data_IF_413878759142
#
_entry.id   IF_413878759142
#
_cell.length_a   1.000
_cell.length_b   1.000
_cell.length_c   1.000
_cell.angle_alpha   90.00
_cell.angle_beta   90.00
_cell.angle_gamma   90.00
#
_symmetry.space_group_name_H-M   'P 1'
#
loop_
_entity.id
_entity.type
_entity.pdbx_description
1 polymer ?
#
# COMPACT_ATOMS: atom_id res chain seq x y z
N UNK A 1 18.45 -13.59 10.43
CA UNK A 1 18.40 -11.73 10.08
C UNK A 1 17.34 -11.18 10.78
N UNK A 2 17.86 -10.18 11.13
CA UNK A 2 16.26 -9.77 11.75
C UNK A 2 15.67 -8.84 10.61
N UNK A 3 14.03 -9.15 10.55
CA UNK A 3 13.49 -8.77 9.09
C UNK A 3 13.22 -7.10 9.78
N UNK A 4 12.93 -6.38 8.63
CA UNK A 4 12.87 -4.65 9.24
C UNK A 4 11.07 -4.44 8.41
N UNK A 5 10.55 -4.40 9.40
CA UNK A 5 9.12 -4.50 9.15
C UNK A 5 8.64 -3.01 9.19
N UNK A 6 7.99 -2.30 8.17
CA UNK A 6 7.60 -0.96 7.76
C UNK A 6 6.06 -0.68 8.22
N UNK A 7 5.51 -0.38 8.70
CA UNK A 7 4.34 -0.12 9.03
C UNK A 7 3.90 1.81 8.33
N UNK A 8 3.23 2.27 7.49
CA UNK A 8 2.89 3.38 7.38
C UNK A 8 2.09 4.18 8.50
N UNK A 9 2.07 4.84 9.03
CA UNK A 9 1.82 5.80 10.00
C UNK A 9 0.36 6.73 9.34
N UNK A 10 0.88 6.85 8.37
CA UNK A 10 -0.06 7.78 7.50
C UNK A 10 -0.40 7.02 6.23
N UNK A 11 -1.72 6.98 5.66
CA UNK A 11 -1.68 6.60 4.26
C UNK A 11 -3.17 7.33 3.32
N UNK A 12 -2.36 7.65 2.78
CA UNK A 12 -3.13 8.98 1.67
C UNK A 12 -3.30 8.76 0.13
N UNK A 13 -4.16 9.38 -0.34
CA UNK A 13 -4.76 8.90 -1.54
C UNK A 13 -4.93 10.36 -2.20
N UNK A 14 -3.99 10.41 -3.33
CA UNK A 14 -4.19 11.66 -4.42
C UNK A 14 -5.38 11.51 -4.89
N UNK A 15 -4.98 13.36 -5.71
CA UNK A 15 -6.64 13.31 -6.78
C UNK A 15 -6.62 12.49 -8.12
N UNK A 16 -5.22 11.96 -8.06
CA UNK A 16 -4.88 11.33 -9.41
C UNK A 16 -5.28 9.28 -8.90
N UNK A 17 -5.51 9.18 -7.96
CA UNK A 17 -5.68 7.79 -7.09
C UNK A 17 -4.40 7.16 -7.28
N UNK A 18 -3.31 7.89 -6.82
CA UNK A 18 -1.72 7.54 -6.28
C UNK A 18 -2.00 7.26 -4.97
N UNK A 19 -1.54 6.45 -3.83
CA UNK A 19 -1.73 5.43 -2.89
C UNK A 19 -0.11 6.30 -2.24
N UNK A 20 -0.05 6.84 -1.65
CA UNK A 20 1.06 8.04 -0.42
C UNK A 20 0.61 6.98 0.61
N UNK A 21 2.12 6.46 1.19
CA UNK A 21 2.54 5.51 2.47
C UNK A 21 3.21 6.17 2.59
N UNK A 22 3.00 7.00 3.88
CA UNK A 22 3.82 7.64 5.14
C UNK A 22 4.52 6.98 5.76
N UNK A 23 6.09 6.28 6.02
CA UNK A 23 6.70 5.90 7.06
C UNK A 23 7.95 6.67 7.35
N UNK A 24 7.85 6.49 8.40
CA UNK A 24 8.99 7.03 9.09
C UNK A 24 10.47 6.79 9.37
N UNK A 25 11.17 7.79 8.87
CA UNK A 25 12.57 7.39 8.26
C UNK A 25 13.29 6.85 9.71
N UNK A 26 14.40 5.55 8.90
CA UNK A 26 15.35 5.21 9.58
C UNK A 26 16.51 5.43 8.70
N UNK A 27 18.12 5.02 9.53
CA UNK A 27 18.79 4.57 8.31
C UNK A 27 18.33 3.20 7.29
N UNK A 28 17.84 2.14 7.66
CA UNK A 28 17.75 1.21 7.05
C UNK A 28 16.81 1.26 5.44
N UNK A 29 15.39 1.51 5.99
CA UNK A 29 14.87 2.03 5.03
C UNK A 29 14.84 3.04 3.89
N UNK A 30 15.95 4.23 4.63
CA UNK A 30 16.68 5.04 3.66
C UNK A 30 17.58 4.61 2.49
N UNK A 31 18.80 3.83 3.68
CA UNK A 31 19.55 2.70 2.50
C UNK A 31 18.45 1.60 1.65
N UNK A 32 17.37 1.14 1.86
CA UNK A 32 16.54 0.48 1.29
C UNK A 32 16.38 0.82 -0.36
N UNK A 33 15.44 2.17 0.00
CA UNK A 33 15.01 3.11 -1.15
C UNK A 33 16.04 3.67 -2.01
N UNK A 34 17.37 3.75 -1.42
CA UNK A 34 18.37 4.46 -2.02
C UNK A 34 19.56 3.57 -3.34
N UNK A 35 19.29 2.30 -2.45
CA UNK A 35 19.74 1.31 -2.76
C UNK A 35 19.28 0.79 -4.51
N UNK A 36 20.10 1.03 -5.36
CA UNK A 36 19.76 0.60 -6.81
C UNK A 36 20.28 -0.79 -7.68
N UNK A 37 20.72 -1.42 -6.41
CA UNK A 37 21.14 -2.90 -6.97
C UNK A 37 20.41 -4.00 -7.17
N UNK A 38 19.13 -3.63 -6.10
CA UNK A 38 18.37 -4.56 -5.88
C UNK A 38 16.83 -4.47 -6.48
N UNK A 39 15.64 -4.85 -7.15
CA UNK A 39 14.50 -4.62 -7.58
C UNK A 39 13.28 -4.56 -5.91
N UNK A 40 12.48 -4.11 -6.24
CA UNK A 40 11.50 -4.25 -5.41
C UNK A 40 10.48 -5.12 -5.78
N UNK A 41 9.94 -6.34 -4.53
CA UNK A 41 8.84 -6.58 -5.10
C UNK A 41 7.34 -7.05 -4.81
N UNK A 42 6.21 -6.86 -5.34
CA UNK A 42 5.06 -6.33 -4.78
C UNK A 42 4.57 -7.19 -4.77
N UNK A 43 4.04 -7.64 -3.67
CA UNK A 43 2.79 -8.67 -2.99
C UNK A 43 1.85 -8.04 -2.70
N UNK A 44 0.49 -8.98 -3.15
CA UNK A 44 -0.71 -8.38 -2.71
C UNK A 44 -1.64 -9.38 -2.78
N UNK A 45 -2.32 -9.50 -1.24
CA UNK A 45 -3.72 -10.57 -0.87
C UNK A 45 -4.56 -9.66 -0.48
N UNK A 46 -5.77 -10.34 -0.34
CA UNK A 46 -6.81 -10.19 0.19
C UNK A 46 -7.12 -11.45 0.95
N UNK A 47 -7.60 -11.14 2.42
CA UNK A 47 -8.46 -11.80 3.34
C UNK A 47 -9.69 -10.97 3.86
N UNK A 48 -10.40 -11.66 5.14
CA UNK A 48 -11.60 -11.65 5.30
C UNK A 48 -11.51 -10.97 7.00
N UNK A 49 -11.53 -10.03 7.10
CA UNK A 49 -11.92 -9.56 8.57
C UNK A 49 -13.09 -10.03 9.38
N UNK A 50 -13.14 -10.98 10.06
CA UNK A 50 -14.65 -11.42 10.94
C UNK A 50 -15.06 -10.30 11.84
N UNK A 51 -14.37 -9.37 12.11
CA UNK A 51 -14.91 -8.53 13.07
C UNK A 51 -15.32 -7.35 11.76
N UNK A 52 -15.03 -6.78 11.14
CA UNK A 52 -15.90 -5.86 10.29
C UNK A 52 -16.71 -6.60 9.23
N UNK A 53 -16.39 -7.54 8.94
CA UNK A 53 -16.84 -8.61 8.33
C UNK A 53 -17.05 -7.60 6.83
N UNK A 54 -16.04 -7.65 6.40
CA UNK A 54 -15.96 -7.37 4.86
C UNK A 54 -13.79 -7.43 4.66
N UNK A 55 -13.98 -7.54 3.39
CA UNK A 55 -12.58 -8.10 3.00
C UNK A 55 -11.31 -6.90 2.85
N UNK A 56 -10.51 -7.27 3.32
CA UNK A 56 -9.16 -5.93 3.50
C UNK A 56 -8.17 -6.50 2.08
N UNK A 57 -7.66 -5.45 1.58
CA UNK A 57 -6.39 -5.72 0.67
C UNK A 57 -5.35 -5.68 1.43
N UNK A 58 -4.29 -6.10 1.45
CA UNK A 58 -2.93 -7.03 1.72
C UNK A 58 -2.15 -6.00 0.78
N UNK A 59 -1.12 -5.27 0.95
CA UNK A 59 0.17 -4.94 0.32
C UNK A 59 1.45 -4.82 0.45
N UNK A 60 2.44 -5.66 0.40
CA UNK A 60 3.45 -5.68 0.66
C UNK A 60 4.52 -5.48 -0.14
N UNK A 61 5.39 -4.29 -0.07
CA UNK A 61 6.35 -4.17 -0.57
C UNK A 61 7.62 -4.57 -0.03
N UNK A 62 8.43 -5.36 -0.96
CA UNK A 62 9.68 -6.28 -0.54
C UNK A 62 11.36 -5.46 -0.82
N UNK A 63 12.07 -5.54 -0.11
CA UNK A 63 13.37 -4.93 -1.10
C UNK A 63 14.86 -5.57 0.33
N UNK A 64 15.48 -6.18 -0.01
CA UNK A 64 16.72 -6.53 0.67
C UNK A 64 16.21 -7.49 1.60
N UNK A 65 15.96 -6.96 3.20
CA UNK A 65 15.61 -8.02 4.31
C UNK A 65 14.33 -6.57 4.70
N UNK A 66 14.25 -5.79 4.08
CA UNK A 66 12.71 -5.28 4.73
C UNK A 66 11.55 -5.22 4.06
N UNK A 67 10.47 -5.00 4.59
CA UNK A 67 9.09 -4.53 3.62
C UNK A 67 8.44 -3.48 4.31
N UNK A 68 7.66 -2.96 3.45
CA UNK A 68 6.61 -2.37 3.78
C UNK A 68 5.57 -2.33 3.88
N UNK A 69 4.34 -2.55 4.78
CA UNK A 69 3.42 -3.26 4.87
C UNK A 69 2.05 -2.69 4.77
N UNK A 70 1.09 -2.51 3.97
CA UNK A 70 0.05 -1.70 3.95
C UNK A 70 -1.33 -2.58 3.90
N UNK A 71 -2.70 -1.65 4.55
CA UNK A 71 -4.06 -2.77 4.86
C UNK A 71 -4.77 -1.80 4.26
N UNK A 72 -5.88 -2.15 3.26
CA UNK A 72 -6.88 -1.47 2.88
C UNK A 72 -8.23 -2.25 3.12
N UNK A 73 -8.98 -1.62 4.03
CA UNK A 73 -10.48 -1.79 4.04
C UNK A 73 -11.19 -1.79 2.91
N UNK A 74 -12.07 -2.76 2.19
CA UNK A 74 -12.77 -2.93 0.62
C UNK A 74 -13.09 -1.09 0.45
N UNK A 75 -12.96 -0.71 -0.49
CA UNK A 75 -13.35 0.70 -1.29
C UNK A 75 -12.91 1.35 -1.58
N UNK A 76 -12.40 3.06 -2.20
CA UNK A 76 -11.91 3.67 -2.85
C UNK A 76 -10.24 3.19 -3.24
N UNK A 77 -9.63 3.01 -2.10
CA UNK A 77 -8.03 2.64 -1.87
C UNK A 77 -7.75 1.16 -3.54
N UNK A 78 -9.18 0.33 -3.28
CA UNK A 78 -8.85 -0.70 -4.25
C UNK A 78 -9.31 -0.12 -5.65
N UNK A 79 -10.17 0.56 -6.14
CA UNK A 79 -10.33 0.72 -7.11
C UNK A 79 -9.33 1.79 -7.49
N UNK A 80 -8.38 2.66 -6.67
CA UNK A 80 -7.45 3.30 -7.40
C UNK A 80 -6.35 2.61 -7.53
N UNK A 81 -6.45 1.56 -7.01
CA UNK A 81 -4.80 0.76 -6.88
C UNK A 81 -5.51 -0.40 -8.29
N UNK A 82 -6.36 -0.68 -8.79
CA UNK A 82 -6.79 -1.35 -9.71
C UNK A 82 -6.89 -0.18 -10.95
N UNK A 83 -7.13 0.50 -11.06
CA UNK A 83 -7.12 1.46 -12.01
C UNK A 83 -5.52 1.71 -12.26
N UNK A 84 -5.11 2.17 -11.55
CA UNK A 84 -3.98 3.25 -11.21
C UNK A 84 -2.25 2.29 -11.33
N UNK A 85 -3.03 2.01 -10.10
CA UNK A 85 -1.83 0.95 -9.51
C UNK A 85 -0.31 1.59 -9.05
N UNK A 86 -0.53 2.87 -8.97
CA UNK A 86 0.64 3.71 -8.63
C UNK A 86 0.68 3.49 -6.29
N UNK A 87 1.94 3.17 -6.18
CA UNK A 87 2.36 3.24 -4.49
C UNK A 87 3.74 4.14 -4.58
N UNK A 88 3.46 5.52 -3.94
CA UNK A 88 4.63 5.85 -3.47
C UNK A 88 5.04 5.82 -1.66
N UNK A 89 6.19 5.64 -1.27
CA UNK A 89 6.35 5.64 0.08
C UNK A 89 7.15 6.43 0.06
N UNK A 90 6.58 7.61 0.98
CA UNK A 90 7.47 8.53 1.19
C UNK A 90 8.20 8.81 2.52
N UNK A 91 9.79 8.93 2.92
CA UNK A 91 9.99 9.01 4.18
C UNK A 91 9.98 10.07 4.60
N UNK A 92 8.94 10.70 5.99
CA UNK A 92 9.11 11.58 6.40
C UNK A 92 8.62 11.60 7.89
N UNK A 93 9.26 12.14 9.31
CA UNK A 93 8.83 12.16 9.98
C UNK A 93 7.15 13.04 10.79
N UNK A 94 6.36 12.50 11.52
CA UNK A 94 5.09 12.67 11.92
C UNK A 94 5.48 14.61 11.94
N UNK A 95 6.45 15.14 12.42
CA UNK A 95 7.01 16.18 12.95
C UNK A 95 6.96 17.72 11.35
N UNK A 96 7.77 16.55 10.85
CA UNK A 96 8.16 17.37 9.41
C UNK A 96 6.47 17.42 8.81
N UNK A 97 5.77 16.11 8.94
CA UNK A 97 4.39 16.37 8.05
C UNK A 97 3.65 17.16 8.66
N UNK A 98 3.20 17.77 9.87
CA UNK A 98 2.43 18.38 11.02
C UNK A 98 3.35 19.90 10.53
N UNK A 99 4.16 20.17 10.00
CA UNK A 99 4.45 21.49 10.06
C UNK A 99 4.72 21.88 8.38
N UNK A 100 4.36 20.74 7.13
CA UNK A 100 4.57 20.93 5.63
C UNK A 100 5.66 21.16 5.37
N UNK A 101 6.75 20.56 6.27
CA UNK A 101 8.03 20.34 5.64
C UNK A 101 8.83 19.12 5.01
N UNK A 102 8.01 19.24 3.59
CA UNK A 102 8.04 17.72 2.88
C UNK A 102 9.43 17.90 1.90
N UNK A 103 10.53 19.04 2.01
CA UNK A 103 11.20 18.96 1.25
C UNK A 103 12.71 18.39 0.99
N UNK A 104 12.78 17.50 2.29
CA UNK A 104 13.56 16.57 1.93
C UNK A 104 13.17 15.19 2.31
N UNK A 105 12.05 15.47 1.70
CA UNK A 105 11.15 13.58 1.97
C UNK A 105 12.04 13.17 0.74
N UNK A 106 12.25 11.57 1.46
CA UNK A 106 12.99 10.53 0.58
C UNK A 106 11.60 9.90 0.12
N UNK A 107 11.35 9.51 -1.13
CA UNK A 107 10.43 9.01 -2.01
C UNK A 107 10.94 8.04 -2.99
N UNK A 108 9.85 6.94 -3.05
CA UNK A 108 10.17 5.95 -4.28
C UNK A 108 8.34 5.41 -4.47
N UNK A 109 8.19 5.53 -5.76
CA UNK A 109 7.39 4.92 -6.73
C UNK A 109 7.40 3.90 -7.66
N UNK A 110 6.25 2.93 -6.70
CA UNK A 110 6.47 1.33 -7.65
C UNK A 110 5.04 1.47 -8.21
N UNK A 111 4.65 0.81 -9.30
CA UNK A 111 3.40 0.66 -10.32
C UNK A 111 3.43 -0.81 -10.43
N UNK A 112 2.14 -0.77 -9.96
CA UNK A 112 1.58 -2.72 -9.86
C UNK A 112 1.53 -2.36 -11.91
N UNK A 113 2.03 -4.10 -11.76
CA UNK A 113 1.59 -4.39 -12.98
C UNK A 113 0.45 -4.67 -13.55
N UNK A 114 -0.13 -5.27 -14.32
CA UNK A 114 -1.36 -5.56 -15.13
C UNK A 114 -1.88 -6.96 -14.37
N UNK A 115 -1.41 -7.72 -13.88
CA UNK A 115 -1.64 -9.35 -13.00
C UNK A 115 -2.47 -9.22 -12.31
N UNK A 116 -1.34 -7.93 -11.05
CA UNK A 116 -1.84 -7.20 -9.96
C UNK A 116 -2.91 -7.06 -10.05
N UNK A 117 -3.53 -5.35 -10.69
CA UNK A 117 -4.08 -4.92 -11.04
C UNK A 117 -5.70 -5.59 -11.17
N UNK A 118 -5.32 -6.36 -12.60
CA UNK A 118 -6.59 -7.74 -12.32
C UNK A 118 -6.77 -8.50 -11.22
N UNK A 119 -5.78 -8.79 -10.59
CA UNK A 119 -6.27 -9.61 -9.50
C UNK A 119 -7.07 -8.67 -8.40
N UNK A 120 -6.74 -7.51 -8.17
CA UNK A 120 -7.45 -6.60 -6.98
C UNK A 120 -8.80 -6.46 -7.85
N UNK A 121 -8.98 -5.90 -8.76
CA UNK A 121 -10.38 -6.00 -9.77
C UNK A 121 -11.12 -6.96 -9.77
N UNK A 122 -10.59 -8.39 -9.86
CA UNK A 122 -11.18 -9.49 -9.69
C UNK A 122 -11.55 -9.37 -7.87
N UNK A 123 -10.85 -9.35 -7.46
CA UNK A 123 -11.22 -9.66 -5.58
C UNK A 123 -12.11 -8.44 -5.24
N UNK A 124 -12.41 -7.34 -5.78
CA UNK A 124 -13.73 -6.64 -5.73
C UNK A 124 -14.95 -6.74 -6.61
N UNK A 125 -14.76 -7.27 -7.25
CA UNK A 125 -16.07 -7.76 -8.48
C UNK A 125 -16.71 -9.21 -7.32
N UNK A 126 -15.90 -10.11 -7.04
CA UNK A 126 -16.03 -11.18 -6.64
C UNK A 126 -16.64 -10.61 -4.78
N UNK A 127 -16.02 -9.98 -4.31
CA UNK A 127 -16.92 -9.11 -2.70
C UNK A 127 -18.45 -8.33 -3.51
N UNK A 128 -18.52 -7.49 -4.41
CA UNK A 128 -19.89 -7.16 -4.76
C UNK A 128 -20.47 -8.26 -4.85
N UNK A 129 -20.76 -9.10 -6.02
CA UNK A 129 -21.13 -10.25 -5.98
C UNK A 129 -21.87 -11.03 -4.83
N UNK A 130 -21.06 -11.04 -3.78
CA UNK A 130 -20.99 -12.05 -2.12
C UNK A 130 -22.22 -11.03 -2.19
N UNK A 131 -21.85 -9.36 -1.30
CA UNK A 131 -22.15 -8.85 -0.64
C UNK A 131 -23.76 -8.25 -0.85
N UNK A 132 -24.20 -8.57 -2.56
CA UNK A 132 -25.45 -8.31 -3.26
C UNK A 132 -26.50 -9.52 -3.00
N UNK A 133 -25.72 -10.79 -2.80
CA UNK A 133 -26.34 -12.25 -2.61
C UNK A 133 -27.02 -11.84 -1.10
N UNK A 134 -26.14 -11.52 -0.02
CA UNK A 134 -26.31 -10.95 0.74
C UNK A 134 -27.61 -10.06 1.64
N UNK A 135 -27.67 -9.01 1.00
CA UNK A 135 -28.93 -8.43 0.73
C UNK A 135 -30.05 -8.58 0.40
N UNK A 136 -30.47 -9.55 -0.39
CA UNK A 136 -31.27 -10.47 -1.04
C UNK A 136 -32.06 -11.56 -0.49
N UNK A 137 -31.46 -11.59 0.80
CA UNK A 137 -31.99 -12.59 2.01
C UNK A 137 -32.53 -12.58 3.36
#
# INVERSE_FOLDING_TARGET
MEEHIYQPYDVRMSEEGEIIAIVEPDSYIKEMIENKKTCWEVDVDVDYDDEESEPYLMITLHKDNGQVFMVFPYGEAWDALSEKGLISVVLLTQFDLDHGNTSEAITVTIELDGFLKGYIAGASRMWEAVSEEIEEE
#
